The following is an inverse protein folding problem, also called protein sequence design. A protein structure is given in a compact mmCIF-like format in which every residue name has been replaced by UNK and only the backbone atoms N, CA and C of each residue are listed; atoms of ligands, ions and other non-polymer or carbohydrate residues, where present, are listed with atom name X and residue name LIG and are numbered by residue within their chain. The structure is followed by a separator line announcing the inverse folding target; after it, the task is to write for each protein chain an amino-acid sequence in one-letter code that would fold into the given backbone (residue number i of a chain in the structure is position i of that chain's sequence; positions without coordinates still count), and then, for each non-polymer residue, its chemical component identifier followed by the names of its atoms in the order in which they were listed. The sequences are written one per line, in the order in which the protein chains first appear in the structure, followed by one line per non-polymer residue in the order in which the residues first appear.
data_IF_138448625630
#
_entry.id   IF_138448625630
#
_cell.length_a   1.000
_cell.length_b   1.000
_cell.length_c   1.000
_cell.angle_alpha   90.00
_cell.angle_beta   90.00
_cell.angle_gamma   90.00
#
_symmetry.space_group_name_H-M   'P 1'
#
loop_
_entity.id
_entity.type
_entity.pdbx_description
1 polymer ?
#
# COMPACT_ATOMS: atom_id res chain seq x y z
N UNK A 1 -18.11 -4.89 48.15
CA UNK A 1 -19.44 -4.91 48.87
C UNK A 1 -20.40 -5.85 47.68
N UNK A 2 -20.33 -6.94 48.07
CA UNK A 2 -20.94 -8.00 47.03
C UNK A 2 -22.58 -7.95 48.29
N UNK A 3 -23.88 -8.09 47.50
CA UNK A 3 -25.15 -8.13 48.70
C UNK A 3 -25.42 -6.68 47.93
N UNK A 4 -25.73 -6.62 46.71
CA UNK A 4 -27.45 -5.79 46.44
C UNK A 4 -27.94 -5.71 45.45
N UNK A 5 -28.18 -7.43 45.41
CA UNK A 5 -29.14 -8.02 44.49
C UNK A 5 -30.23 -8.56 45.35
N UNK A 6 -31.22 -7.72 45.87
CA UNK A 6 -33.04 -8.51 47.04
C UNK A 6 -33.65 -7.06 46.81
N UNK A 7 -34.54 -7.03 46.96
CA UNK A 7 -35.77 -5.35 47.62
C UNK A 7 -36.29 -4.72 46.39
N UNK A 8 -36.46 -4.81 45.07
CA UNK A 8 -37.13 -4.69 43.91
C UNK A 8 -38.44 -5.12 43.90
N UNK A 9 -39.20 -5.00 45.02
CA UNK A 9 -40.67 -5.98 44.98
C UNK A 9 -41.29 -5.91 46.65
N UNK A 10 -41.93 -5.10 46.50
CA UNK A 10 -43.15 -4.40 47.81
C UNK A 10 -42.98 -3.11 47.97
N UNK A 11 -43.41 -2.20 47.36
CA UNK A 11 -44.49 -1.12 47.92
C UNK A 11 -45.12 -0.96 46.59
N UNK A 12 -46.47 -1.10 46.29
CA UNK A 12 -47.72 -0.41 45.78
C UNK A 12 -48.94 -0.80 46.19
N UNK A 13 -49.78 0.04 46.78
CA UNK A 13 -50.92 0.07 47.32
C UNK A 13 -51.62 0.57 48.48
N UNK A 14 -51.59 2.02 48.75
CA UNK A 14 -53.06 2.12 48.45
C UNK A 14 -53.33 4.33 48.67
N UNK A 15 -54.08 4.49 47.96
CA UNK A 15 -54.44 5.78 47.37
C UNK A 15 -54.86 6.45 48.51
N UNK A 16 -55.71 8.07 48.51
CA UNK A 16 -55.57 8.91 47.54
C UNK A 16 -55.23 10.73 48.15
N UNK A 17 -54.77 11.94 47.36
CA UNK A 17 -54.96 13.27 48.01
C UNK A 17 -53.96 13.78 47.92
N UNK A 18 -53.24 15.12 47.44
CA UNK A 18 -53.63 16.42 47.19
C UNK A 18 -52.76 16.85 48.51
N UNK A 19 -51.31 17.25 48.67
CA UNK A 19 -50.88 18.69 49.14
C UNK A 19 -49.67 18.86 49.30
N UNK A 20 -48.97 19.91 49.20
CA UNK A 20 -47.69 20.32 49.52
C UNK A 20 -46.44 19.88 48.34
N UNK A 21 -47.05 20.49 47.09
CA UNK A 21 -45.65 21.61 46.95
C UNK A 21 -44.91 22.05 47.71
N UNK A 22 -43.51 22.85 47.21
CA UNK A 22 -42.60 23.28 48.32
C UNK A 22 -42.12 22.20 49.23
N UNK A 23 -40.97 20.95 48.11
CA UNK A 23 -39.61 20.34 48.79
C UNK A 23 -39.13 20.25 47.63
N UNK A 24 -38.89 21.45 46.39
CA UNK A 24 -38.07 20.36 45.29
C UNK A 24 -37.36 21.78 44.61
N UNK A 25 -36.42 22.41 45.74
CA UNK A 25 -35.89 23.60 45.21
C UNK A 25 -34.66 23.57 46.24
N UNK A 26 -33.82 22.14 46.58
CA UNK A 26 -32.47 22.43 47.32
C UNK A 26 -31.53 20.88 47.26
N UNK A 27 -32.25 20.44 46.42
CA UNK A 27 -31.01 19.05 46.09
C UNK A 27 -31.41 18.74 44.20
N UNK A 28 -30.57 20.21 43.69
CA UNK A 28 -30.07 19.91 42.18
C UNK A 28 -28.98 21.01 42.25
N UNK A 29 -28.51 20.92 43.19
CA UNK A 29 -26.95 22.18 43.30
C UNK A 29 -26.16 21.38 43.69
N UNK A 30 -26.20 20.29 44.30
CA UNK A 30 -24.59 19.44 44.58
C UNK A 30 -24.63 18.12 44.04
N UNK A 31 -25.28 17.63 43.07
CA UNK A 31 -24.61 16.65 41.53
C UNK A 31 -24.23 16.83 40.66
N UNK A 32 -23.71 18.32 40.59
CA UNK A 32 -23.43 19.13 39.23
C UNK A 32 -22.12 20.00 39.53
N UNK A 33 -21.03 18.99 40.43
CA UNK A 33 -19.77 20.00 40.76
C UNK A 33 -19.14 18.78 41.36
N UNK A 34 -18.96 17.22 40.77
CA UNK A 34 -17.55 15.99 40.83
C UNK A 34 -18.30 15.52 40.63
N UNK A 35 -17.89 15.24 38.94
CA UNK A 35 -17.74 14.56 38.23
C UNK A 35 -16.63 15.06 36.53
N UNK A 36 -15.77 15.74 36.83
CA UNK A 36 -15.00 16.76 35.81
C UNK A 36 -13.49 16.21 37.10
N UNK A 37 -12.91 14.93 37.02
CA UNK A 37 -12.00 14.45 36.98
C UNK A 37 -11.97 13.07 36.24
N UNK A 38 -11.54 13.50 35.05
CA UNK A 38 -11.30 12.26 33.94
C UNK A 38 -10.02 13.97 33.95
N UNK A 39 -8.53 13.01 34.09
CA UNK A 39 -7.65 14.23 33.59
C UNK A 39 -7.60 15.07 32.51
N UNK A 40 -7.85 15.99 32.58
CA UNK A 40 -7.78 16.78 31.01
C UNK A 40 -6.55 16.41 30.27
N UNK A 41 -6.86 15.88 28.81
CA UNK A 41 -5.34 16.11 28.28
C UNK A 41 -5.08 17.02 27.93
N UNK A 42 -3.97 17.75 28.60
CA UNK A 42 -3.85 19.00 28.91
C UNK A 42 -3.03 18.68 27.17
N UNK A 43 -3.66 19.55 26.65
CA UNK A 43 -2.96 19.83 24.90
C UNK A 43 -1.98 21.10 25.47
N UNK A 44 -0.75 20.35 24.76
CA UNK A 44 -0.06 21.15 24.72
C UNK A 44 0.18 22.34 23.72
N UNK A 45 -0.72 22.53 22.64
CA UNK A 45 -0.64 23.23 21.65
C UNK A 45 -2.89 23.82 21.88
N UNK A 46 -2.60 25.10 21.60
CA UNK A 46 -4.61 25.00 21.79
C UNK A 46 -4.57 26.06 20.09
N UNK A 47 -5.41 25.79 19.27
CA UNK A 47 -5.85 26.77 18.46
C UNK A 47 -5.58 28.18 18.53
N UNK A 48 -4.33 28.75 17.64
CA UNK A 48 -4.21 30.08 17.48
C UNK A 48 -2.60 30.36 17.74
N UNK A 49 -1.73 29.38 19.05
CA UNK A 49 -0.69 29.00 19.27
C UNK A 49 0.13 29.51 17.93
N UNK A 50 1.26 30.18 17.84
CA UNK A 50 2.24 30.03 16.85
C UNK A 50 3.14 29.25 17.72
N UNK A 51 4.00 28.92 16.34
CA UNK A 51 5.09 28.18 16.77
C UNK A 51 6.51 28.34 15.31
N UNK A 52 7.85 28.16 15.53
CA UNK A 52 8.94 28.13 14.74
C UNK A 52 9.28 26.59 14.35
N UNK A 53 9.35 25.83 13.37
CA UNK A 53 9.50 24.80 13.09
C UNK A 53 10.85 24.84 12.25
N UNK A 54 11.95 24.03 12.10
CA UNK A 54 12.65 23.45 11.55
C UNK A 54 11.91 22.58 10.05
N UNK A 55 12.18 22.81 8.84
CA UNK A 55 12.00 21.99 7.99
C UNK A 55 12.82 21.86 6.41
N UNK A 56 12.61 21.48 5.98
CA UNK A 56 13.46 21.27 4.27
C UNK A 56 12.83 22.49 3.00
N UNK A 57 13.72 23.08 2.35
CA UNK A 57 13.54 24.35 1.36
C UNK A 57 14.19 22.86 0.44
N UNK A 58 12.81 22.50 -0.45
CA UNK A 58 12.97 21.23 -1.67
C UNK A 58 13.26 21.92 -2.86
N UNK A 59 13.19 23.00 -2.82
CA UNK A 59 14.26 23.79 -4.24
C UNK A 59 15.05 24.07 -4.53
N UNK A 60 15.77 23.12 -3.81
CA UNK A 60 17.30 22.87 -3.80
C UNK A 60 17.76 21.18 -3.29
N UNK A 61 18.60 21.19 -3.84
CA UNK A 61 18.52 19.25 -3.51
C UNK A 61 20.62 19.07 -3.63
N UNK A 62 21.19 18.65 -2.42
CA UNK A 62 20.26 17.93 -1.30
C UNK A 62 19.66 19.46 -0.76
N UNK A 63 18.14 18.57 0.31
CA UNK A 63 17.54 19.73 0.64
C UNK A 63 18.25 20.53 1.52
N UNK A 64 18.12 21.89 1.52
CA UNK A 64 18.08 23.31 3.12
C UNK A 64 17.98 22.92 3.56
N UNK A 65 18.37 23.39 5.24
CA UNK A 65 17.26 22.81 6.87
C UNK A 65 17.00 24.88 6.72
N UNK A 66 15.68 25.01 6.76
CA UNK A 66 14.92 26.05 6.78
C UNK A 66 14.06 26.27 7.70
N UNK A 67 13.24 27.39 8.17
CA UNK A 67 12.91 27.39 9.08
C UNK A 67 11.27 28.64 8.51
N UNK A 68 9.73 27.93 9.48
CA UNK A 68 8.75 27.96 8.75
C UNK A 68 8.15 28.43 10.34
N UNK A 69 7.27 29.43 10.01
CA UNK A 69 6.45 30.56 11.02
C UNK A 69 4.85 29.94 10.64
N UNK A 70 4.27 29.01 11.87
CA UNK A 70 2.74 28.50 11.51
C UNK A 70 1.97 28.91 12.52
N UNK A 71 1.19 28.55 12.45
CA UNK A 71 -0.07 28.91 13.73
C UNK A 71 -0.88 27.66 13.57
N UNK A 72 -1.07 27.37 15.12
CA UNK A 72 -2.14 25.35 15.49
C UNK A 72 -3.64 26.27 14.74
N UNK A 73 -3.81 25.67 13.88
CA UNK A 73 -5.68 26.17 13.25
C UNK A 73 -6.09 25.05 13.34
N UNK A 74 -6.12 24.15 14.14
CA UNK A 74 -6.90 23.00 14.55
C UNK A 74 -6.42 22.17 15.39
N UNK A 75 -6.70 21.13 16.35
CA UNK A 75 -6.55 20.73 17.29
C UNK A 75 -7.48 18.93 17.26
N UNK A 76 -7.10 18.17 17.25
CA UNK A 76 -7.86 16.87 17.30
C UNK A 76 -7.59 15.80 18.22
N UNK A 77 -8.12 14.96 18.11
CA UNK A 77 -8.29 13.79 19.16
C UNK A 77 -6.58 13.41 19.10
N UNK A 78 -6.01 13.16 17.55
CA UNK A 78 -4.64 12.57 17.93
C UNK A 78 -3.80 13.47 16.85
N UNK A 79 -4.27 15.16 16.36
CA UNK A 79 -3.38 15.57 15.82
C UNK A 79 -3.47 16.94 16.18
N UNK A 80 -2.20 17.58 15.77
CA UNK A 80 -2.28 19.38 15.81
C UNK A 80 -2.36 19.59 13.95
N UNK A 81 -3.26 20.68 13.95
CA UNK A 81 -3.47 21.10 12.35
C UNK A 81 -2.25 22.70 12.08
N UNK A 82 -1.12 22.71 12.12
CA UNK A 82 -0.07 23.93 12.13
C UNK A 82 -0.44 24.27 10.78
N UNK A 83 -0.73 25.48 10.08
CA UNK A 83 -0.60 25.85 8.65
C UNK A 83 0.35 27.25 8.84
N UNK A 84 1.26 27.22 7.44
CA UNK A 84 1.94 27.92 7.48
C UNK A 84 1.26 29.34 7.12
N UNK A 85 1.81 30.89 7.94
CA UNK A 85 0.58 31.82 7.90
C UNK A 85 0.20 32.80 6.72
N UNK A 86 1.60 32.03 5.60
CA UNK A 86 1.08 32.90 4.25
C UNK A 86 0.48 32.14 3.21
N UNK A 87 -0.02 30.87 3.60
CA UNK A 87 -1.07 30.02 2.77
C UNK A 87 -2.50 29.93 3.28
N UNK A 88 -2.73 30.37 4.97
CA UNK A 88 -3.60 30.59 5.34
C UNK A 88 -4.64 31.69 4.88
N UNK A 89 -5.84 31.25 4.20
CA UNK A 89 -7.10 31.82 3.57
C UNK A 89 -6.05 32.47 2.17
N UNK A 90 -5.30 31.76 1.62
CA UNK A 90 -5.12 31.60 0.65
C UNK A 90 -5.43 30.13 -0.33
N UNK A 91 -4.37 29.54 0.33
CA UNK A 91 -4.69 27.99 -0.42
C UNK A 91 -5.72 26.91 0.30
N UNK A 92 -5.35 27.47 2.09
CA UNK A 92 -5.64 26.26 3.35
C UNK A 92 -6.69 27.44 3.93
N UNK A 93 -8.25 26.87 3.65
CA UNK A 93 -9.13 27.49 4.64
C UNK A 93 -9.37 26.39 5.96
N UNK A 94 -10.28 26.87 6.72
CA UNK A 94 -10.75 26.46 7.78
C UNK A 94 -11.59 25.16 7.54
N UNK A 95 -12.32 24.66 6.51
CA UNK A 95 -13.68 23.98 6.28
C UNK A 95 -11.77 22.61 5.63
N UNK A 96 -10.64 22.82 5.37
CA UNK A 96 -9.76 21.99 4.87
C UNK A 96 -8.88 21.39 6.17
N UNK A 97 -8.55 22.13 7.30
CA UNK A 97 -8.29 21.66 8.43
C UNK A 97 -9.76 20.90 9.06
N UNK A 98 -10.85 20.91 9.22
CA UNK A 98 -11.49 20.24 9.97
C UNK A 98 -11.84 19.19 9.34
N UNK A 99 -11.60 19.14 7.30
CA UNK A 99 -11.84 18.08 7.22
C UNK A 99 -10.89 17.06 7.27
N UNK A 100 -9.27 17.47 7.44
CA UNK A 100 -8.58 16.87 7.95
C UNK A 100 -8.15 16.26 8.77
N UNK A 101 -8.60 16.84 9.75
CA UNK A 101 -8.56 16.29 11.53
C UNK A 101 -10.01 15.15 11.25
N UNK A 102 -11.70 15.36 10.74
CA UNK A 102 -12.08 13.94 10.15
C UNK A 102 -11.49 13.21 9.46
N UNK A 103 -11.20 13.14 8.61
CA UNK A 103 -10.20 12.55 7.83
C UNK A 103 -9.39 11.36 9.24
N UNK A 104 -8.57 12.26 9.86
CA UNK A 104 -7.71 11.34 10.70
C UNK A 104 -7.60 10.56 11.67
N UNK A 105 -8.76 11.43 12.48
CA UNK A 105 -9.51 10.96 13.95
C UNK A 105 -10.24 10.20 13.77
N UNK A 106 -11.52 10.37 12.68
CA UNK A 106 -13.27 9.92 13.15
C UNK A 106 -13.20 9.08 11.96
N UNK A 107 -12.89 9.36 10.95
CA UNK A 107 -13.74 8.44 9.65
C UNK A 107 -13.06 8.67 8.00
N UNK A 108 -13.12 7.37 7.72
CA UNK A 108 -12.08 7.15 6.48
C UNK A 108 -13.24 6.59 5.28
N UNK A 109 -13.66 6.64 3.87
CA UNK A 109 -14.35 6.31 3.07
C UNK A 109 -14.58 4.74 3.35
N UNK A 110 -15.94 4.71 2.84
CA UNK A 110 -16.78 3.37 3.19
C UNK A 110 -15.78 2.12 2.56
N UNK A 111 -14.99 2.65 1.37
CA UNK A 111 -14.38 1.46 1.27
C UNK A 111 -12.57 1.37 1.15
N UNK A 112 -12.96 1.85 2.24
CA UNK A 112 -11.27 1.53 3.17
C UNK A 112 -11.82 0.10 4.32
N UNK A 113 -10.98 0.02 4.53
CA UNK A 113 -11.18 -1.47 5.59
C UNK A 113 -12.07 -1.55 6.95
N UNK A 114 -12.55 -0.03 7.47
CA UNK A 114 -13.44 0.66 8.52
C UNK A 114 -13.47 1.75 8.67
N UNK A 115 -15.01 1.98 7.50
CA UNK A 115 -15.27 3.80 7.28
C UNK A 115 -15.64 4.40 8.40
N UNK A 116 -15.81 3.98 9.48
CA UNK A 116 -16.13 4.53 11.17
C UNK A 116 -15.09 4.75 11.77
N UNK A 117 -13.75 4.61 10.84
CA UNK A 117 -12.47 4.58 11.79
C UNK A 117 -11.84 5.28 10.96
N UNK A 118 -11.35 6.60 11.84
CA UNK A 118 -10.12 7.51 11.11
C UNK A 118 -8.78 6.73 10.40
N UNK A 119 -8.05 7.34 9.93
CA UNK A 119 -6.74 7.21 9.25
C UNK A 119 -6.07 6.54 10.33
N UNK A 120 -5.67 7.21 11.73
CA UNK A 120 -5.24 7.37 12.98
C UNK A 120 -4.94 5.59 13.46
N UNK A 121 -6.50 5.25 13.61
CA UNK A 121 -6.69 4.00 14.24
C UNK A 121 -6.60 2.91 13.15
N UNK A 122 -6.94 3.35 11.81
CA UNK A 122 -6.84 2.19 10.83
C UNK A 122 -5.28 1.48 10.80
N UNK A 123 -4.21 2.70 10.82
CA UNK A 123 -2.79 2.50 10.17
C UNK A 123 -2.40 2.17 12.05
N UNK A 124 -2.68 2.65 13.03
CA UNK A 124 -1.89 2.15 14.07
C UNK A 124 -2.72 0.89 14.49
N UNK A 125 -3.75 0.48 14.69
CA UNK A 125 -4.01 -0.97 14.74
C UNK A 125 -3.75 -2.10 13.77
N UNK A 126 -3.39 -1.82 12.12
CA UNK A 126 -2.52 -2.66 11.06
C UNK A 126 -0.60 -2.62 11.53
N UNK A 127 -0.36 -1.41 11.79
CA UNK A 127 1.34 -1.24 11.45
C UNK A 127 1.69 -1.19 13.24
N UNK A 128 1.47 -0.61 13.86
CA UNK A 128 1.98 -0.15 15.42
C UNK A 128 1.84 1.58 15.72
N UNK A 129 2.31 1.37 16.89
CA UNK A 129 2.32 2.65 17.49
C UNK A 129 3.23 3.99 16.89
N UNK A 130 3.01 4.97 16.53
CA UNK A 130 4.01 6.14 16.66
C UNK A 130 5.32 6.05 17.34
N UNK A 131 6.20 6.98 16.99
CA UNK A 131 7.32 7.45 18.36
C UNK A 131 6.41 8.42 19.00
N UNK A 132 6.82 8.53 20.29
CA UNK A 132 6.47 9.24 21.16
C UNK A 132 8.03 9.97 21.74
N UNK A 133 8.69 10.82 20.96
CA UNK A 133 9.75 11.72 21.47
C UNK A 133 9.44 12.88 22.20
N UNK A 134 8.91 13.29 22.41
CA UNK A 134 8.23 14.67 22.47
C UNK A 134 6.91 14.65 24.11
N UNK A 135 6.94 13.18 24.13
CA UNK A 135 5.63 12.80 25.56
C UNK A 135 4.47 13.70 24.99
N UNK A 136 4.08 14.08 23.70
CA UNK A 136 2.49 14.16 23.41
C UNK A 136 1.73 13.50 22.53
N UNK A 137 1.06 12.47 22.57
CA UNK A 137 1.17 11.91 21.59
C UNK A 137 0.05 11.99 19.81
N UNK A 138 -0.50 13.52 20.29
CA UNK A 138 -0.86 13.95 19.02
C UNK A 138 0.27 13.86 17.82
N UNK A 139 0.06 14.20 16.71
CA UNK A 139 0.70 14.20 15.57
C UNK A 139 0.92 15.36 14.91
N UNK A 140 1.90 16.16 14.87
CA UNK A 140 1.56 17.13 14.08
C UNK A 140 1.68 17.33 12.63
N UNK A 141 0.71 17.76 12.15
CA UNK A 141 0.56 17.96 10.36
C UNK A 141 1.16 19.99 10.07
N UNK A 142 1.97 19.50 9.35
CA UNK A 142 2.51 21.28 8.97
C UNK A 142 2.38 21.56 7.44
N UNK A 143 1.20 22.15 7.34
CA UNK A 143 0.95 22.38 6.03
C UNK A 143 1.38 23.67 5.52
N UNK A 144 2.51 23.58 4.30
CA UNK A 144 2.89 24.97 3.76
C UNK A 144 2.95 24.93 2.51
N UNK A 145 3.54 25.68 2.05
CA UNK A 145 3.71 25.27 0.34
C UNK A 145 5.57 24.63 0.14
N UNK A 146 5.38 23.24 -0.12
CA UNK A 146 7.02 22.39 -0.14
C UNK A 146 7.28 22.90 -1.42
N UNK A 147 6.80 23.98 -2.68
CA UNK A 147 7.63 23.93 -3.56
C UNK A 147 8.41 22.93 -4.63
N UNK A 148 9.45 23.05 -5.72
CA UNK A 148 9.21 22.34 -6.47
C UNK A 148 11.04 22.41 -7.36
N UNK A 149 11.52 21.04 -7.44
CA UNK A 149 12.78 20.84 -7.67
C UNK A 149 12.52 20.36 -9.20
N UNK A 150 13.49 20.69 -10.47
CA UNK A 150 13.53 20.63 -11.93
C UNK A 150 12.14 20.18 -12.29
N UNK A 151 11.17 20.91 -11.75
CA UNK A 151 9.99 20.62 -12.21
C UNK A 151 8.73 19.59 -11.73
N UNK A 152 9.35 18.60 -10.05
CA UNK A 152 9.29 18.16 -9.90
C UNK A 152 8.22 18.88 -8.65
N UNK A 153 6.90 18.48 -8.18
CA UNK A 153 6.37 18.48 -7.02
C UNK A 153 6.58 17.89 -5.77
N UNK A 154 6.44 18.10 -4.45
CA UNK A 154 6.53 17.66 -3.54
C UNK A 154 4.95 17.71 -2.98
N UNK A 155 4.45 16.68 -2.56
CA UNK A 155 3.30 16.80 -2.20
C UNK A 155 3.17 16.38 -0.72
N UNK A 156 4.06 15.52 0.04
CA UNK A 156 4.46 15.37 1.22
C UNK A 156 5.45 14.90 2.17
N UNK A 157 6.41 14.89 3.13
CA UNK A 157 7.03 13.87 3.56
C UNK A 157 7.37 13.76 5.25
N UNK A 158 7.60 12.72 6.02
CA UNK A 158 8.06 12.44 7.32
C UNK A 158 9.59 12.60 7.01
N UNK A 159 9.71 13.54 8.16
CA UNK A 159 11.43 14.20 8.27
C UNK A 159 11.67 13.49 9.66
N UNK A 160 12.56 12.03 9.38
CA UNK A 160 13.15 11.38 10.77
C UNK A 160 13.83 11.93 11.54
N UNK A 161 14.68 13.23 11.35
CA UNK A 161 15.57 13.99 11.78
C UNK A 161 14.93 14.55 13.31
N UNK A 162 13.58 14.97 13.32
CA UNK A 162 12.85 15.45 14.33
C UNK A 162 12.08 14.62 15.21
N UNK A 163 12.73 12.90 14.69
CA UNK A 163 12.38 12.19 15.88
C UNK A 163 13.91 12.02 16.55
N UNK A 164 14.64 13.06 16.60
CA UNK A 164 16.35 12.88 17.23
C UNK A 164 16.40 14.01 17.52
N UNK A 165 17.93 14.14 18.68
CA UNK A 165 18.45 15.15 19.20
C UNK A 165 19.34 16.05 18.22
N UNK A 166 18.97 16.10 16.66
CA UNK A 166 19.95 16.25 16.17
C UNK A 166 19.45 18.03 16.52
N UNK A 167 20.66 18.65 15.45
CA UNK A 167 20.85 20.22 15.30
C UNK A 167 19.21 21.41 14.77
N UNK A 168 18.95 20.67 13.99
CA UNK A 168 17.79 20.80 13.43
C UNK A 168 16.29 20.16 13.44
N UNK A 169 16.70 19.49 14.68
CA UNK A 169 15.29 18.44 15.16
C UNK A 169 14.12 19.51 15.63
N UNK A 170 12.99 19.56 15.16
CA UNK A 170 11.75 19.76 16.07
C UNK A 170 11.75 18.69 17.77
N UNK A 171 12.16 17.89 17.60
CA UNK A 171 11.98 17.32 18.34
C UNK A 171 10.22 16.60 18.59
N UNK A 172 9.50 16.64 17.70
CA UNK A 172 7.97 16.21 17.69
C UNK A 172 7.80 15.32 16.24
N UNK A 173 6.94 14.34 16.45
CA UNK A 173 6.17 13.44 15.46
C UNK A 173 5.70 14.76 14.14
N UNK A 174 5.84 14.99 13.29
CA UNK A 174 5.63 15.85 12.29
C UNK A 174 5.81 15.23 10.39
N UNK A 175 4.78 15.45 10.21
CA UNK A 175 4.43 15.16 8.79
C UNK A 175 4.08 16.69 8.15
N UNK A 176 4.91 16.60 6.86
CA UNK A 176 5.14 17.91 6.33
C UNK A 176 4.36 17.58 4.93
N UNK A 177 3.49 18.74 4.92
CA UNK A 177 1.84 18.05 4.01
C UNK A 177 2.10 19.67 2.96
N UNK A 178 1.72 19.35 1.49
CA UNK A 178 1.79 20.67 0.48
C UNK A 178 0.54 21.09 0.71
N UNK A 179 0.67 22.63 0.57
CA UNK A 179 -0.84 23.61 0.56
C UNK A 179 -1.99 23.30 -0.12
N UNK A 180 -1.53 22.89 -1.64
CA UNK A 180 -2.14 22.38 -2.81
C UNK A 180 -3.60 21.81 -2.79
N UNK A 181 -4.85 22.11 -2.37
CA UNK A 181 -6.23 20.95 -2.20
C UNK A 181 -5.55 20.01 -0.92
N UNK A 182 -5.20 20.81 0.50
CA UNK A 182 -4.62 20.19 1.04
C UNK A 182 -5.80 18.69 2.10
N UNK A 183 -6.52 18.77 1.61
CA UNK A 183 -8.13 18.06 1.93
C UNK A 183 -9.05 17.19 0.76
N UNK A 184 -8.09 16.99 0.07
CA UNK A 184 -9.24 16.29 -1.22
C UNK A 184 -8.43 14.60 -0.66
N UNK A 185 -9.01 14.29 -1.67
CA UNK A 185 -8.79 12.61 -1.53
C UNK A 185 -7.32 12.01 -1.89
N UNK A 186 -6.55 13.16 -2.75
CA UNK A 186 -5.37 12.59 -3.17
C UNK A 186 -4.91 12.79 -1.60
N UNK A 187 -4.59 14.13 -1.12
CA UNK A 187 -3.86 14.28 0.21
C UNK A 187 -4.09 13.94 1.16
N UNK A 188 -5.44 13.82 1.69
CA UNK A 188 -5.98 12.53 2.60
C UNK A 188 -4.83 11.27 2.21
N UNK A 189 -5.17 10.76 1.13
CA UNK A 189 -4.21 9.37 0.76
C UNK A 189 -2.56 9.62 1.11
N UNK A 190 -2.03 10.42 0.81
CA UNK A 190 -0.73 11.28 1.38
C UNK A 190 -0.56 11.00 3.06
N UNK A 191 -1.46 11.58 3.55
CA UNK A 191 -1.33 11.86 4.97
C UNK A 191 -1.31 10.47 5.53
N UNK A 192 -2.12 9.30 4.94
CA UNK A 192 -1.70 7.79 4.86
C UNK A 192 -0.47 7.55 5.21
N UNK A 193 -0.31 7.79 3.95
CA UNK A 193 1.04 7.51 3.36
C UNK A 193 2.15 7.89 4.18
N UNK A 194 2.35 9.06 4.61
CA UNK A 194 3.23 9.28 5.44
C UNK A 194 3.36 9.09 7.30
N UNK A 195 2.25 8.87 7.33
CA UNK A 195 2.17 8.45 8.82
C UNK A 195 2.62 7.00 8.56
N UNK A 196 2.45 6.04 7.55
CA UNK A 196 2.79 5.08 7.62
C UNK A 196 4.58 5.20 7.75
N UNK A 197 4.93 6.09 7.10
CA UNK A 197 6.76 6.08 7.26
C UNK A 197 7.09 6.36 8.83
N UNK A 198 6.10 7.45 9.08
CA UNK A 198 6.48 7.86 10.72
C UNK A 198 5.81 6.45 11.48
N UNK A 199 5.17 6.06 11.58
CA UNK A 199 5.16 4.48 12.98
C UNK A 199 6.08 3.68 12.17
N UNK A 200 6.71 3.40 10.58
CA UNK A 200 7.48 2.42 10.62
C UNK A 200 8.98 2.86 11.14
N UNK A 201 9.19 4.22 11.23
CA UNK A 201 10.50 4.31 12.04
C UNK A 201 10.78 3.96 13.67
N UNK A 202 9.54 3.69 14.02
CA UNK A 202 9.57 3.34 15.74
C UNK A 202 10.64 1.83 16.00
N UNK A 203 10.16 1.25 14.47
CA UNK A 203 10.70 -0.31 14.75
C UNK A 203 11.56 -0.44 13.91
N UNK A 204 11.78 0.22 12.34
CA UNK A 204 12.52 -0.46 11.41
C UNK A 204 12.67 0.88 10.77
N UNK A 205 14.38 1.32 11.05
CA UNK A 205 14.82 2.56 10.36
C UNK A 205 15.31 2.23 9.23
N UNK A 206 16.04 1.16 8.99
CA UNK A 206 17.04 0.94 7.80
C UNK A 206 16.58 -0.19 6.48
N UNK A 207 14.96 -0.35 6.83
CA UNK A 207 14.30 -1.16 5.69
C UNK A 207 14.47 -0.66 4.38
N UNK A 208 14.48 -1.52 3.61
CA UNK A 208 14.67 -1.41 1.99
C UNK A 208 13.53 -0.81 1.56
N UNK A 209 13.69 0.45 0.67
CA UNK A 209 13.10 1.10 0.18
C UNK A 209 11.85 1.21 -0.79
N UNK A 210 11.90 -0.19 -1.14
CA UNK A 210 10.95 -0.87 -1.89
C UNK A 210 9.65 -1.74 -0.99
N UNK A 211 10.35 -2.26 0.09
CA UNK A 211 8.92 -2.75 0.99
C UNK A 211 8.70 -1.29 1.92
N UNK A 212 9.53 -0.09 2.55
CA UNK A 212 8.94 1.31 2.81
C UNK A 212 7.93 1.63 2.39
N UNK A 213 8.21 1.66 1.15
CA UNK A 213 7.12 2.40 -0.02
C UNK A 213 5.90 1.72 -0.20
N UNK A 214 6.01 0.00 -0.38
CA UNK A 214 4.96 -0.69 -0.61
C UNK A 214 3.82 -0.80 0.76
N UNK A 215 4.74 -0.20 1.60
CA UNK A 215 3.63 -0.58 3.24
C UNK A 215 3.17 1.10 3.58
N UNK A 216 3.50 1.86 2.64
CA UNK A 216 3.34 3.05 2.79
C UNK A 216 1.99 3.15 1.79
N UNK A 217 2.37 3.17 -0.04
CA UNK A 217 0.99 2.60 -0.40
C UNK A 217 0.30 1.91 -0.25
N UNK A 218 0.34 0.78 0.10
CA UNK A 218 -1.16 -0.02 0.65
C UNK A 218 -1.51 0.57 2.05
N UNK A 219 -1.09 1.50 2.68
CA UNK A 219 -1.95 2.32 3.61
C UNK A 219 -2.94 3.12 3.23
N UNK A 220 -2.48 4.04 2.44
CA UNK A 220 -3.14 4.52 1.31
C UNK A 220 -4.63 4.09 0.92
N UNK A 221 -4.68 2.57 0.55
CA UNK A 221 -5.62 1.72 0.36
C UNK A 221 -6.20 1.04 1.37
N UNK A 222 -5.97 1.11 2.46
CA UNK A 222 -6.54 0.52 3.61
C UNK A 222 -7.39 1.70 4.30
N UNK A 223 -6.91 2.87 4.22
CA UNK A 223 -7.40 4.04 4.29
C UNK A 223 -8.41 4.20 2.93
N UNK A 224 -9.09 3.47 1.93
CA UNK A 224 -9.34 4.34 0.97
C UNK A 224 -9.77 5.04 0.16
N UNK A 225 -8.04 5.14 0.15
CA UNK A 225 -7.38 6.40 -0.94
C UNK A 225 -6.83 5.50 -2.35
N UNK A 226 -7.78 5.04 -3.41
CA UNK A 226 -6.95 4.65 -4.36
C UNK A 226 -6.90 5.72 -5.25
N UNK A 227 -5.90 6.58 -4.77
CA UNK A 227 -5.71 7.85 -5.71
C UNK A 227 -4.45 7.76 -6.69
N UNK A 228 -3.16 6.52 -6.35
CA UNK A 228 -2.03 6.99 -7.30
C UNK A 228 -2.24 6.25 -8.01
N UNK A 229 -3.31 6.31 -9.29
CA UNK A 229 -4.29 5.45 -10.22
C UNK A 229 -2.67 5.91 -11.18
N UNK A 230 -2.32 7.15 -11.42
CA UNK A 230 -1.08 7.46 -12.33
C UNK A 230 -0.15 7.03 -12.60
N UNK A 231 0.56 6.38 -11.29
CA UNK A 231 1.74 5.71 -11.06
C UNK A 231 1.82 4.92 -11.55
N UNK A 232 0.62 3.80 -10.71
CA UNK A 232 0.10 2.33 -11.32
C UNK A 232 0.05 2.35 -12.93
N UNK A 233 -0.73 3.54 -13.54
CA UNK A 233 -0.71 3.27 -15.13
C UNK A 233 0.84 3.72 -15.45
N UNK A 234 1.17 4.39 -14.87
CA UNK A 234 2.86 4.66 -15.37
C UNK A 234 3.61 2.91 -15.76
N UNK A 235 3.53 2.82 -14.52
CA UNK A 235 4.24 1.54 -14.08
C UNK A 235 3.63 0.08 -15.30
N UNK A 236 2.22 0.19 -15.50
CA UNK A 236 1.87 -0.75 -16.46
C UNK A 236 2.30 -0.86 -17.93
N UNK A 237 2.14 0.55 -18.13
CA UNK A 237 2.59 1.23 -19.20
C UNK A 237 4.71 0.90 -19.71
N UNK A 238 5.04 0.64 -18.93
CA UNK A 238 6.27 0.51 -18.48
C UNK A 238 6.88 -0.48 -17.50
N UNK A 239 6.42 -1.85 -17.85
CA UNK A 239 6.65 -2.62 -16.55
C UNK A 239 8.86 -3.60 -16.83
N UNK A 240 9.13 -3.22 -17.26
CA UNK A 240 10.44 -3.18 -17.36
C UNK A 240 11.24 -2.10 -15.95
N UNK A 241 10.50 -1.25 -15.37
CA UNK A 241 10.75 -0.91 -14.21
C UNK A 241 10.67 -1.39 -13.48
N UNK A 242 11.92 -1.90 -12.30
CA UNK A 242 11.62 -2.63 -10.87
C UNK A 242 11.01 -2.41 -10.08
N UNK A 243 10.38 -3.40 -9.37
CA UNK A 243 10.27 -2.92 -7.81
C UNK A 243 10.93 -2.86 -6.97
N UNK A 244 12.45 -4.08 -7.31
CA UNK A 244 13.52 -4.02 -6.50
C UNK A 244 14.36 -3.52 -7.29
N UNK A 245 15.31 -2.14 -6.79
CA UNK A 245 16.17 -1.46 -7.31
C UNK A 245 17.33 -1.26 -6.64
N UNK A 246 18.64 -1.13 -7.86
CA UNK A 246 19.48 -0.59 -6.81
C UNK A 246 19.83 0.83 -6.59
N UNK A 247 19.55 0.82 -4.88
CA UNK A 247 19.72 2.27 -4.49
C UNK A 247 18.12 2.53 -3.95
N UNK A 248 17.88 4.13 -3.55
CA UNK A 248 16.54 4.37 -2.65
C UNK A 248 15.46 4.80 -3.82
N UNK A 249 15.73 4.40 -4.67
CA UNK A 249 14.50 4.48 -5.78
C UNK A 249 13.75 3.29 -6.07
N UNK A 250 12.44 3.95 -5.56
CA UNK A 250 11.01 3.30 -5.22
C UNK A 250 10.05 3.64 -7.20
N UNK A 251 9.42 2.52 -7.41
CA UNK A 251 8.46 2.38 -8.67
C UNK A 251 7.42 2.73 -7.50
N UNK A 252 6.30 4.01 -6.98
CA UNK A 252 5.44 3.88 -6.45
C UNK A 252 4.09 3.13 -6.91
N UNK A 253 4.13 3.12 -8.25
CA UNK A 253 3.30 1.91 -9.17
C UNK A 253 3.11 0.81 -8.76
N UNK A 254 4.56 0.48 -8.69
CA UNK A 254 5.17 -0.92 -8.61
C UNK A 254 4.91 -1.58 -7.01
N UNK A 255 4.75 -0.17 -6.08
CA UNK A 255 4.83 -0.97 -4.59
C UNK A 255 3.43 -0.61 -4.29
N UNK A 256 2.81 0.00 -4.75
CA UNK A 256 1.17 0.11 -4.81
C UNK A 256 0.31 -1.08 -5.05
N UNK A 257 0.88 -1.59 -6.18
CA UNK A 257 0.18 -3.09 -6.54
C UNK A 257 1.04 -4.04 -5.97
N UNK A 258 2.06 -4.47 -5.38
CA UNK A 258 2.99 -5.25 -4.42
C UNK A 258 2.24 -5.25 -3.11
N UNK A 259 2.28 -4.00 -2.60
CA UNK A 259 1.66 -4.00 -0.92
C UNK A 259 0.21 -4.32 -1.08
N UNK A 260 -0.77 -3.91 -1.81
CA UNK A 260 -1.80 -4.56 -2.01
C UNK A 260 -2.45 -5.74 -2.60
N UNK A 261 -1.34 -6.18 -3.27
CA UNK A 261 -1.31 -7.78 -3.58
C UNK A 261 -0.69 -8.70 -1.88
N UNK A 262 0.05 -8.09 -1.35
CA UNK A 262 0.69 -8.65 0.00
C UNK A 262 -0.59 -8.67 0.79
N UNK A 263 -0.64 -7.84 0.85
CA UNK A 263 -2.03 -7.28 2.03
C UNK A 263 -3.16 -8.17 1.72
N UNK A 264 -4.02 -8.42 0.58
CA UNK A 264 -5.19 -9.28 0.12
C UNK A 264 -4.81 -10.99 -0.05
N UNK A 265 -3.44 -11.10 -0.03
CA UNK A 265 -3.33 -12.65 0.40
C UNK A 265 -3.24 -13.09 1.22
N UNK A 266 -2.02 -12.11 2.58
CA UNK A 266 -1.88 -12.37 3.85
C UNK A 266 -2.29 -11.64 4.80
N UNK A 267 -2.89 -10.97 4.50
CA UNK A 267 -3.62 -9.85 5.64
C UNK A 267 -2.97 -8.77 6.35
N UNK A 268 -3.69 -7.70 7.53
CA UNK A 268 -2.89 -7.07 8.09
C UNK A 268 -2.08 -7.30 9.05
N UNK A 269 -2.06 -8.88 9.36
CA UNK A 269 -1.33 -9.45 10.60
C UNK A 269 0.27 -9.48 9.89
N UNK A 270 0.00 -10.02 8.27
CA UNK A 270 1.25 -9.89 7.63
C UNK A 270 2.10 -8.49 7.20
N UNK A 271 0.89 -7.83 7.15
CA UNK A 271 2.17 -6.07 7.12
C UNK A 271 2.58 -5.67 8.53
N UNK A 272 1.92 -6.13 9.43
CA UNK A 272 2.13 -5.88 10.68
C UNK A 272 3.77 -6.54 11.06
N UNK A 273 3.37 -7.69 10.69
CA UNK A 273 5.05 -8.59 11.19
C UNK A 273 6.16 -7.96 10.19
N UNK A 274 5.64 -7.39 9.00
CA UNK A 274 6.67 -6.87 7.83
C UNK A 274 7.40 -5.36 8.98
N UNK A 275 6.48 -4.73 9.31
CA UNK A 275 6.67 -3.56 9.85
C UNK A 275 7.76 -3.97 11.18
N UNK A 276 7.73 -5.00 11.43
CA UNK A 276 8.50 -5.42 13.07
C UNK A 276 9.57 -5.95 12.85
N UNK A 277 9.72 -6.55 11.83
CA UNK A 277 10.77 -7.37 11.14
C UNK A 277 12.30 -6.81 11.16
N UNK A 278 13.27 -6.67 11.59
CA UNK A 278 14.35 -5.57 11.65
C UNK A 278 15.50 -6.18 10.21
N UNK A 279 15.23 -7.25 9.57
CA UNK A 279 15.86 -7.58 8.75
C UNK A 279 15.52 -7.38 7.18
N UNK A 280 16.14 -6.66 6.50
CA UNK A 280 15.65 -5.58 5.46
C UNK A 280 15.17 -7.05 4.10
N UNK A 281 14.01 -5.70 3.55
CA UNK A 281 14.04 -6.43 2.04
C UNK A 281 13.65 -7.83 1.95
N UNK A 282 14.12 -8.60 1.00
CA UNK A 282 13.91 -9.83 0.80
C UNK A 282 14.17 -10.47 2.05
N UNK A 283 15.15 -10.39 2.90
CA UNK A 283 15.88 -11.52 3.91
C UNK A 283 14.33 -10.80 5.00
N UNK A 284 13.79 -9.94 5.22
CA UNK A 284 12.84 -9.77 6.12
C UNK A 284 11.32 -10.06 6.15
N UNK A 285 11.15 -10.00 4.31
CA UNK A 285 10.31 -11.04 3.90
C UNK A 285 9.95 -12.32 4.37
N UNK A 286 11.03 -13.05 3.77
CA UNK A 286 10.93 -14.84 3.74
C UNK A 286 11.26 -15.16 5.38
N UNK A 287 11.59 -14.39 6.50
CA UNK A 287 11.45 -14.30 8.20
C UNK A 287 10.02 -14.49 8.42
N UNK A 288 9.75 -13.80 7.76
CA UNK A 288 7.70 -13.03 8.44
C UNK A 288 7.07 -14.16 7.78
N UNK A 289 7.30 -14.75 6.04
CA UNK A 289 6.81 -16.23 5.71
C UNK A 289 6.68 -17.29 6.54
N UNK A 290 8.19 -17.20 6.98
CA UNK A 290 8.43 -18.35 7.70
C UNK A 290 7.94 -18.20 9.64
N UNK A 291 8.16 -17.26 10.31
CA UNK A 291 7.54 -17.17 11.28
C UNK A 291 5.88 -17.14 11.33
N UNK A 292 5.18 -16.69 10.22
CA UNK A 292 3.79 -16.94 9.93
C UNK A 292 3.62 -18.06 9.61
N UNK A 293 4.42 -19.42 9.44
CA UNK A 293 3.96 -20.62 8.96
C UNK A 293 3.42 -20.57 7.54
N UNK A 294 3.67 -19.99 6.16
CA UNK A 294 3.17 -19.41 5.19
C UNK A 294 4.69 -20.16 3.96
N UNK A 295 3.77 -21.09 3.36
CA UNK A 295 4.38 -22.15 2.62
C UNK A 295 5.10 -22.10 1.16
N UNK A 296 4.49 -20.55 0.99
CA UNK A 296 4.78 -19.94 -0.07
C UNK A 296 6.29 -19.07 -0.19
N UNK A 297 6.75 -19.27 -0.84
CA UNK A 297 8.04 -18.30 -0.75
C UNK A 297 8.14 -17.28 -1.52
N UNK A 298 9.66 -16.72 -1.78
CA UNK A 298 9.40 -15.01 -2.10
C UNK A 298 9.03 -14.97 -3.64
N UNK A 299 10.25 -16.22 -4.36
CA UNK A 299 10.37 -16.09 -5.74
C UNK A 299 8.58 -16.72 -6.48
N UNK A 300 8.32 -17.53 -5.76
CA UNK A 300 6.29 -17.90 -6.52
C UNK A 300 5.60 -16.81 -6.22
N UNK A 301 5.39 -15.90 -5.04
CA UNK A 301 4.49 -14.80 -4.65
C UNK A 301 5.34 -13.49 -5.82
N UNK A 302 5.91 -13.41 -5.76
CA UNK A 302 6.32 -12.57 -6.65
C UNK A 302 5.93 -12.84 -8.02
N UNK A 303 6.28 -13.94 -8.22
CA UNK A 303 5.83 -14.50 -10.11
C UNK A 303 4.25 -14.53 -9.95
N UNK A 304 3.68 -14.47 -8.91
CA UNK A 304 1.97 -15.14 -8.97
C UNK A 304 1.56 -13.49 -8.77
N UNK A 305 2.28 -12.57 -8.32
CA UNK A 305 2.20 -11.17 -8.57
C UNK A 305 2.15 -10.68 -9.90
N UNK A 306 3.11 -10.66 -10.78
CA UNK A 306 3.37 -10.60 -12.44
C UNK A 306 2.51 -11.10 -12.59
N UNK A 307 1.67 -12.09 -12.52
CA UNK A 307 0.55 -12.77 -13.33
C UNK A 307 -0.47 -11.70 -12.36
N UNK A 308 -1.26 -11.68 -11.49
CA UNK A 308 -2.06 -10.74 -11.39
C UNK A 308 -2.05 -9.74 -11.61
N UNK A 309 -0.77 -8.87 -11.96
CA UNK A 309 -1.12 -7.53 -12.78
C UNK A 309 -1.08 -7.87 -14.32
N UNK A 310 -1.01 -9.03 -14.88
CA UNK A 310 -1.80 -8.99 -16.29
C UNK A 310 -3.03 -9.92 -16.81
N UNK A 311 -3.29 -10.80 -15.71
CA UNK A 311 -4.88 -11.60 -15.80
C UNK A 311 -6.22 -10.59 -15.05
N UNK A 312 -5.39 -9.90 -13.56
CA UNK A 312 -6.21 -9.02 -12.81
C UNK A 312 -8.26 -9.71 -13.38
N UNK A 313 -8.43 -11.20 -12.78
CA UNK A 313 -9.84 -11.73 -13.25
C UNK A 313 -9.79 -12.38 -12.38
N UNK A 314 -11.52 -12.63 -11.70
CA UNK A 314 -11.97 -13.91 -11.12
C UNK A 314 -11.66 -15.55 -11.63
N UNK A 315 -10.01 -15.52 -11.22
CA UNK A 315 -9.74 -17.11 -11.46
C UNK A 315 -10.79 -17.99 -10.54
N UNK A 316 -11.59 -18.72 -10.91
CA UNK A 316 -12.72 -19.82 -10.26
C UNK A 316 -11.84 -20.44 -9.25
N UNK A 317 -10.41 -21.03 -9.38
CA UNK A 317 -9.47 -21.45 -8.63
C UNK A 317 -8.72 -21.35 -8.19
N UNK A 318 -8.00 -19.82 -8.26
CA UNK A 318 -6.96 -19.51 -7.12
C UNK A 318 -7.31 -17.53 -6.72
N UNK A 319 -7.52 -17.38 -5.77
CA UNK A 319 -7.53 -15.90 -5.33
C UNK A 319 -6.30 -15.09 -5.51
N UNK A 320 -5.23 -15.95 -5.88
CA UNK A 320 -4.13 -15.21 -5.87
C UNK A 320 -3.58 -14.48 -7.04
N UNK A 321 -4.34 -13.91 -7.94
CA UNK A 321 -4.06 -13.40 -9.39
C UNK A 321 -5.19 -12.26 -9.62
N UNK A 322 -5.74 -11.36 -8.58
CA UNK A 322 -6.28 -10.41 -8.60
C UNK A 322 -6.45 -9.41 -7.07
N UNK A 323 -6.85 -8.43 -7.48
CA UNK A 323 -6.85 -7.69 -6.86
C UNK A 323 -8.43 -6.97 -6.83
N UNK A 324 -9.09 -7.02 -5.09
CA UNK A 324 -9.95 -6.56 -4.79
C UNK A 324 -10.45 -5.39 -4.63
N UNK A 325 -9.77 -4.63 -3.84
CA UNK A 325 -9.19 -3.33 -3.53
C UNK A 325 -9.28 -2.16 -4.53
N UNK A 326 -8.48 -2.45 -5.76
CA UNK A 326 -8.41 -1.92 -6.70
C UNK A 326 -8.87 -2.36 -7.77
N UNK A 327 -8.76 -1.49 -9.02
CA UNK A 327 -9.25 -1.94 -10.59
C UNK A 327 -8.29 -1.57 -11.00
N UNK A 328 -7.47 -2.16 -11.47
CA UNK A 328 -6.15 -1.76 -12.45
C UNK A 328 -6.51 -0.79 -13.46
N UNK A 329 -6.16 0.37 -13.94
CA UNK A 329 -6.36 1.49 -14.76
C UNK A 329 -6.19 1.54 -16.23
N UNK A 330 -5.11 -0.03 -16.45
CA UNK A 330 -4.76 -0.14 -17.95
C UNK A 330 -4.10 -1.61 -17.93
N UNK A 331 -4.18 -2.40 -19.44
CA UNK A 331 -3.59 -3.42 -19.27
C UNK A 331 -1.69 -3.30 -19.17
N UNK A 332 -1.09 -4.19 -18.70
CA UNK A 332 0.22 -3.81 -19.20
C UNK A 332 0.86 -4.18 -20.37
N UNK A 333 2.31 -3.47 -20.47
CA UNK A 333 2.74 -3.55 -22.20
C UNK A 333 3.00 -4.89 -22.34
N UNK A 334 2.80 -5.24 -23.20
CA UNK A 334 2.78 -6.49 -24.10
C UNK A 334 3.37 -6.83 -25.35
N UNK A 335 4.36 -7.65 -25.85
CA UNK A 335 4.78 -8.12 -26.71
C UNK A 335 4.03 -8.73 -27.15
N UNK A 336 3.25 -8.64 -28.45
CA UNK A 336 2.27 -9.74 -29.04
C UNK A 336 2.47 -10.24 -30.60
N UNK A 337 2.61 -11.40 -30.78
CA UNK A 337 2.79 -12.20 -31.85
C UNK A 337 1.51 -12.89 -32.44
N UNK A 338 1.44 -12.38 -33.26
CA UNK A 338 -0.04 -12.67 -34.14
C UNK A 338 0.12 -13.96 -34.59
N UNK A 339 1.22 -14.42 -35.20
CA UNK A 339 1.50 -16.07 -36.03
C UNK A 339 2.84 -16.40 -35.87
N UNK A 340 2.73 -17.50 -36.08
CA UNK A 340 4.03 -18.70 -35.38
C UNK A 340 4.39 -19.40 -37.40
N UNK A 341 5.75 -19.44 -36.96
CA UNK A 341 6.79 -19.27 -35.96
C UNK A 341 7.69 -18.32 -35.66
N UNK A 342 8.02 -17.88 -33.97
CA UNK A 342 8.70 -16.65 -34.26
C UNK A 342 9.83 -17.42 -33.28
N UNK A 343 11.17 -16.51 -33.87
CA UNK A 343 12.19 -15.98 -33.44
C UNK A 343 12.07 -14.58 -33.11
N UNK A 344 12.81 -14.17 -32.02
CA UNK A 344 12.98 -13.02 -31.03
C UNK A 344 13.52 -12.88 -30.07
N UNK A 345 14.31 -11.58 -29.52
CA UNK A 345 14.97 -11.63 -28.50
C UNK A 345 14.48 -10.69 -27.37
N UNK A 346 14.87 -10.47 -26.22
CA UNK A 346 13.98 -9.73 -25.29
C UNK A 346 15.12 -9.40 -24.32
N UNK A 347 15.21 -8.33 -23.52
CA UNK A 347 15.51 -7.75 -22.43
C UNK A 347 15.04 -7.54 -21.59
N UNK A 348 15.05 -7.91 -19.99
CA UNK A 348 14.74 -7.26 -18.79
C UNK A 348 15.18 -7.02 -17.65
N UNK A 349 15.04 -6.11 -17.18
CA UNK A 349 15.88 -5.49 -15.50
C UNK A 349 14.94 -6.54 -14.56
N UNK A 350 16.28 -6.67 -13.74
CA UNK A 350 16.31 -7.36 -12.07
C UNK A 350 14.62 -6.79 -11.46
N UNK A 351 13.73 -7.76 -11.22
CA UNK A 351 12.55 -7.94 -10.40
C UNK A 351 11.53 -6.77 -11.44
N UNK A 352 11.68 -6.43 -12.86
CA UNK A 352 10.88 -6.23 -13.38
C UNK A 352 10.39 -7.15 -14.56
N UNK A 353 9.48 -7.26 -15.68
CA UNK A 353 8.86 -8.10 -16.02
C UNK A 353 8.74 -8.02 -17.43
N UNK A 354 8.92 -8.73 -18.63
CA UNK A 354 8.05 -9.01 -20.02
C UNK A 354 7.07 -9.62 -19.96
N UNK A 355 6.03 -9.31 -20.88
CA UNK A 355 5.32 -10.36 -21.46
C UNK A 355 4.76 -10.08 -22.56
N UNK A 356 5.15 -11.92 -22.97
CA UNK A 356 5.44 -12.21 -24.43
C UNK A 356 3.87 -13.02 -25.13
N UNK A 357 2.61 -12.51 -25.46
CA UNK A 357 1.58 -13.25 -26.23
C UNK A 357 1.72 -13.71 -27.09
N UNK A 358 1.26 -14.83 -27.39
CA UNK A 358 1.42 -15.60 -28.45
C UNK A 358 0.10 -15.75 -28.54
N UNK A 359 -0.50 -15.69 -29.87
CA UNK A 359 -2.44 -15.94 -30.30
C UNK A 359 -1.80 -17.16 -30.96
N UNK A 360 -2.59 -18.03 -31.40
CA UNK A 360 -2.44 -19.63 -32.11
C UNK A 360 -3.76 -19.82 -32.88
N UNK A 361 -3.17 -20.06 -33.99
CA UNK A 361 -4.23 -20.27 -34.89
C UNK A 361 -4.83 -21.63 -34.76
N UNK A 362 -6.36 -21.76 -35.53
CA UNK A 362 -7.15 -22.91 -34.94
C UNK A 362 -6.25 -23.98 -35.44
N UNK A 363 -6.45 -24.95 -34.77
CA UNK A 363 -5.57 -26.47 -34.96
C UNK A 363 -5.93 -27.27 -33.66
N UNK A 364 -6.07 -28.63 -34.49
CA UNK A 364 -6.38 -29.88 -34.20
C UNK A 364 -4.65 -30.54 -33.40
N UNK A 365 -4.66 -31.42 -32.54
CA UNK A 365 -3.75 -31.83 -32.23
C UNK A 365 -2.40 -31.11 -32.16
N UNK A 366 -2.31 -30.05 -31.82
CA UNK A 366 -1.12 -29.43 -32.12
C UNK A 366 -0.47 -29.11 -30.53
N UNK A 367 0.79 -29.20 -30.32
CA UNK A 367 1.71 -28.15 -28.79
C UNK A 367 2.57 -26.91 -29.61
N UNK A 368 2.06 -26.15 -29.03
CA UNK A 368 3.14 -25.02 -28.66
C UNK A 368 4.55 -25.21 -28.02
N UNK A 369 5.47 -25.65 -28.72
CA UNK A 369 7.38 -25.58 -28.29
C UNK A 369 7.83 -24.68 -28.11
N UNK A 370 8.32 -23.99 -26.80
CA UNK A 370 8.61 -22.92 -26.79
C UNK A 370 10.14 -23.28 -26.87
N UNK A 371 11.59 -22.90 -27.26
CA UNK A 371 12.78 -22.87 -26.84
C UNK A 371 13.50 -21.83 -26.16
N UNK A 372 13.33 -21.38 -25.00
CA UNK A 372 14.49 -20.50 -24.39
C UNK A 372 15.26 -20.19 -24.11
N UNK A 373 16.53 -19.40 -24.24
CA UNK A 373 17.50 -19.60 -24.10
C UNK A 373 18.12 -18.30 -23.39
N UNK A 374 18.77 -18.42 -22.49
CA UNK A 374 19.50 -17.60 -21.78
C UNK A 374 21.04 -17.73 -21.16
N UNK A 375 22.24 -17.19 -20.82
CA UNK A 375 23.38 -17.27 -20.68
C UNK A 375 23.42 -17.14 -19.25
N UNK A 376 22.63 -16.82 -18.60
CA UNK A 376 22.24 -16.65 -17.19
C UNK A 376 21.02 -17.50 -16.41
N UNK A 377 21.60 -18.31 -16.51
CA UNK A 377 20.23 -19.31 -15.56
C UNK A 377 19.94 -18.99 -14.32
N UNK A 378 20.60 -19.10 -13.46
CA UNK A 378 19.92 -19.17 -12.20
C UNK A 378 18.53 -17.72 -11.46
N UNK A 379 18.76 -16.64 -12.21
CA UNK A 379 18.25 -15.73 -12.11
C UNK A 379 16.69 -15.39 -12.55
N UNK A 380 16.29 -16.20 -13.95
CA UNK A 380 14.74 -16.28 -14.43
C UNK A 380 14.15 -16.95 -13.69
N UNK A 381 12.89 -16.15 -13.69
CA UNK A 381 11.22 -16.50 -13.18
C UNK A 381 10.28 -16.35 -14.66
N UNK A 382 9.65 -17.56 -15.10
CA UNK A 382 9.45 -17.74 -16.10
C UNK A 382 8.02 -18.69 -15.74
N UNK A 383 6.95 -17.88 -16.17
CA UNK A 383 5.30 -18.44 -15.72
C UNK A 383 5.10 -18.45 -17.25
N UNK A 384 4.00 -19.18 -17.56
CA UNK A 384 3.31 -19.64 -18.97
C UNK A 384 1.65 -19.60 -18.36
N UNK A 385 1.04 -18.59 -18.90
CA UNK A 385 -0.58 -18.69 -18.78
C UNK A 385 -1.04 -19.10 -19.59
N UNK A 386 -1.94 -19.76 -19.94
CA UNK A 386 -2.36 -20.23 -20.54
C UNK A 386 -4.09 -19.88 -20.58
N UNK A 387 -5.06 -19.11 -21.87
CA UNK A 387 -5.89 -18.33 -21.67
C UNK A 387 -6.90 -19.18 -22.60
N UNK A 388 -8.05 -19.54 -21.95
CA UNK A 388 -9.10 -20.68 -22.91
C UNK A 388 -9.73 -19.75 -23.19
N UNK A 389 -10.14 -19.37 -24.67
CA UNK A 389 -11.21 -18.77 -25.41
C UNK A 389 -10.99 -17.45 -25.37
N UNK A 390 -9.80 -16.96 -24.94
CA UNK A 390 -9.90 -15.25 -24.55
C UNK A 390 -10.70 -14.95 -23.09
N UNK A 391 -10.95 -15.87 -22.84
CA UNK A 391 -11.74 -15.89 -21.18
C UNK A 391 -10.56 -16.09 -20.41
N UNK A 392 -10.51 -14.94 -19.67
CA UNK A 392 -8.80 -14.65 -18.74
C UNK A 392 -9.76 -15.69 -17.73
N UNK A 393 -10.78 -15.65 -17.16
CA UNK A 393 -11.22 -15.88 -15.99
C UNK A 393 -11.04 -17.74 -15.59
N UNK A 394 -10.51 -18.42 -16.70
CA UNK A 394 -10.69 -19.25 -17.02
C UNK A 394 -8.94 -19.82 -17.26
N UNK A 395 -8.36 -19.09 -17.13
CA UNK A 395 -6.63 -18.63 -17.59
C UNK A 395 -5.95 -20.08 -16.18
N UNK A 396 -4.92 -21.36 -17.05
CA UNK A 396 -3.98 -21.94 -16.46
C UNK A 396 -2.76 -21.79 -16.41
N UNK A 397 -2.11 -20.65 -14.99
CA UNK A 397 -0.81 -20.69 -15.20
C UNK A 397 0.16 -22.04 -14.80
N UNK A 398 1.15 -22.37 -15.25
CA UNK A 398 2.42 -23.23 -14.74
C UNK A 398 3.84 -22.52 -14.84
N UNK A 399 4.41 -22.80 -13.81
CA UNK A 399 5.74 -22.46 -13.62
C UNK A 399 6.26 -23.38 -14.19
N UNK A 400 7.96 -22.48 -14.37
CA UNK A 400 8.77 -22.98 -15.95
C UNK A 400 10.55 -22.83 -14.96
N UNK A 401 10.79 -24.00 -14.70
CA UNK A 401 12.17 -23.25 -14.08
C UNK A 401 13.33 -24.10 -15.07
N UNK A 402 14.34 -22.74 -15.44
CA UNK A 402 16.02 -22.93 -16.23
C UNK A 402 16.24 -23.96 -15.76
N UNK A 403 16.71 -25.27 -16.24
CA UNK A 403 17.98 -25.68 -15.91
C UNK A 403 19.19 -26.17 -16.63
N UNK A 404 18.64 -25.65 -17.88
CA UNK A 404 20.22 -25.45 -18.73
C UNK A 404 20.04 -24.39 -19.93
N UNK A 405 21.11 -23.70 -20.11
CA UNK A 405 21.07 -22.63 -21.09
C UNK A 405 19.80 -22.63 -21.95
N UNK A 406 19.66 -23.31 -22.44
CA UNK A 406 18.55 -23.83 -23.59
C UNK A 406 17.61 -24.79 -22.70
N UNK A 407 15.97 -23.89 -22.47
CA UNK A 407 15.39 -24.69 -21.99
C UNK A 407 14.07 -24.38 -23.10
N UNK A 408 13.53 -26.23 -23.64
CA UNK A 408 12.49 -26.36 -24.21
C UNK A 408 10.96 -26.78 -23.24
N UNK A 409 10.03 -26.10 -23.79
CA UNK A 409 9.02 -26.73 -23.13
C UNK A 409 7.50 -26.57 -24.19
N UNK A 410 7.00 -27.64 -23.52
CA UNK A 410 5.90 -27.58 -24.61
C UNK A 410 4.95 -27.45 -23.99
N UNK A 411 3.71 -26.36 -23.91
CA UNK A 411 2.00 -26.31 -24.07
C UNK A 411 1.47 -27.14 -25.03
N UNK A 412 0.65 -28.07 -24.09
CA UNK A 412 -0.14 -29.16 -24.92
C UNK A 412 -1.59 -28.27 -24.95
N UNK A 413 -2.39 -28.98 -25.98
CA UNK A 413 -3.73 -28.65 -25.99
C UNK A 413 -4.05 -27.26 -26.50
N UNK A 414 -3.47 -26.83 -27.46
CA UNK A 414 -3.52 -25.32 -28.13
C UNK A 414 -4.04 -25.76 -29.42
N UNK A 415 -4.76 -23.93 -29.58
CA UNK A 415 -5.19 -24.32 -31.14
C UNK A 415 -7.18 -24.76 -31.22
N UNK A 416 -7.36 -25.16 -29.86
CA UNK A 416 -8.96 -25.48 -29.80
C UNK A 416 -9.67 -24.44 -28.88
N UNK A 417 -9.14 -24.92 -27.63
CA UNK A 417 -9.72 -24.27 -26.48
C UNK A 417 -8.44 -22.56 -25.89
N UNK A 418 -7.65 -23.27 -26.52
CA UNK A 418 -6.76 -22.53 -25.48
C UNK A 418 -5.66 -22.27 -27.10
N UNK A 419 -5.86 -20.25 -27.32
CA UNK A 419 -5.71 -19.48 -28.24
C UNK A 419 -4.89 -18.44 -27.88
N UNK A 420 -4.42 -18.19 -26.74
CA UNK A 420 -3.54 -17.59 -26.47
C UNK A 420 -2.68 -17.86 -25.34
N UNK A 421 -1.38 -17.83 -25.15
CA UNK A 421 -0.44 -17.95 -24.24
C UNK A 421 -0.01 -17.07 -24.03
N UNK A 422 0.73 -16.17 -22.80
CA UNK A 422 1.91 -15.38 -22.25
C UNK A 422 2.28 -16.14 -22.13
N UNK A 423 3.98 -15.45 -22.25
CA UNK A 423 4.70 -15.86 -21.50
C UNK A 423 4.98 -14.70 -20.17
N UNK A 424 5.22 -14.52 -19.24
CA UNK A 424 5.68 -13.86 -18.22
C UNK A 424 6.89 -14.16 -17.74
N UNK A 425 8.07 -13.44 -18.15
CA UNK A 425 9.84 -13.17 -18.11
C UNK A 425 10.01 -12.02 -17.14
N UNK A 426 10.78 -12.71 -16.53
CA UNK A 426 11.41 -11.92 -14.90
C UNK A 426 12.49 -12.27 -15.16
N UNK A 427 13.40 -11.58 -13.76
CA UNK A 427 14.81 -12.04 -12.99
C UNK A 427 14.66 -11.83 -11.86
N UNK A 428 15.14 -12.13 -10.61
CA UNK A 428 14.97 -12.68 -9.49
C UNK A 428 16.33 -11.97 -8.92
N UNK A 429 16.70 -11.22 -9.64
CA UNK A 429 17.81 -10.72 -8.89
C UNK A 429 17.86 -9.01 -9.60
N UNK A 430 18.83 -8.18 -8.47
CA UNK A 430 18.22 -6.58 -8.92
C UNK A 430 19.84 -6.46 -10.15
N UNK A 431 19.64 -5.92 -11.24
CA UNK A 431 21.05 -5.79 -12.23
C UNK A 431 21.17 -4.07 -12.42
N UNK A 432 22.67 -3.77 -12.68
CA UNK A 432 22.72 -2.77 -13.35
C UNK A 432 22.01 -2.46 -15.12
N UNK A 433 22.16 -3.35 -15.67
CA UNK A 433 21.85 -3.60 -17.16
C UNK A 433 20.37 -4.44 -17.24
N UNK A 434 19.53 -4.33 -17.75
CA UNK A 434 18.48 -5.43 -18.68
C UNK A 434 19.63 -6.79 -19.17
N UNK A 435 18.88 -8.23 -18.43
CA UNK A 435 19.76 -9.08 -18.83
C UNK A 435 18.61 -9.20 -20.32
N UNK A 436 19.68 -9.83 -21.31
CA UNK A 436 19.10 -10.52 -22.51
C UNK A 436 18.83 -11.78 -22.70
N UNK A 437 17.65 -12.46 -23.22
CA UNK A 437 17.38 -13.75 -23.54
C UNK A 437 17.11 -14.08 -25.17
N UNK A 438 16.54 -14.99 -25.55
CA UNK A 438 16.40 -15.31 -26.82
C UNK A 438 14.93 -16.22 -26.56
N UNK A 439 14.40 -16.25 -27.50
CA UNK A 439 12.93 -17.46 -27.78
C UNK A 439 12.86 -17.44 -28.61
N UNK A 440 12.34 -19.32 -29.47
CA UNK A 440 11.35 -19.17 -30.48
C UNK A 440 10.50 -19.67 -30.11
N UNK A 441 8.86 -19.86 -30.74
CA UNK A 441 7.88 -20.70 -30.53
C UNK A 441 7.65 -20.91 -31.90
N UNK A 442 7.07 -22.46 -31.85
CA UNK A 442 6.36 -23.11 -33.35
C UNK A 442 5.17 -24.06 -32.39
N UNK A 443 4.63 -24.21 -33.61
CA UNK A 443 3.29 -25.58 -33.56
C UNK A 443 3.96 -26.53 -34.03
N UNK A 444 3.97 -27.57 -33.27
CA UNK A 444 4.42 -28.99 -33.54
C UNK A 444 3.77 -30.07 -33.23
N UNK A 445 3.18 -31.50 -34.21
CA UNK A 445 2.29 -32.08 -33.68
C UNK A 445 2.62 -32.46 -32.75
N UNK A 446 1.11 -33.00 -32.07
CA UNK A 446 1.13 -34.23 -31.12
C UNK A 446 1.54 -35.57 -31.34
N UNK A 447 2.23 -35.83 -30.75
CA UNK A 447 2.59 -37.78 -31.40
C UNK A 447 0.95 -38.14 -31.38
N UNK A 448 0.95 -38.87 -32.00
CA UNK A 448 -0.46 -39.92 -32.04
C UNK A 448 0.22 -41.19 -31.18
N UNK A 449 -0.87 -41.47 -29.79
CA UNK A 449 -0.66 -42.31 -29.11
C UNK A 449 -1.15 -43.47 -30.26
N UNK A 450 -0.30 -43.79 -30.53
CA UNK A 450 -1.17 -45.45 -31.27
C UNK A 450 -1.31 -46.50 -30.42
N UNK A 451 -2.73 -46.11 -30.12
CA UNK A 451 -3.72 -47.54 -29.87
C UNK A 451 -3.37 -48.37 -30.54
N UNK A 452 -2.37 -49.41 -30.24
CA UNK A 452 -2.17 -50.41 -30.68
C UNK A 452 -3.56 -51.10 -30.11
N UNK A 453 -4.86 -51.44 -31.45
CA UNK A 453 -5.79 -52.11 -31.72
C UNK A 453 -5.87 -53.26 -31.19
#
# INVERSE_FOLDING_TARGET
MKVIIKDSKKIFKKFPGIKSIIFFTTITCSFFLCLNLSAGNDCKHKIGDKKEFWTWDLNVMPPENAKLQATCRGVGENVYVFVSDDVWIVNVFQKDVERIIQAFDHSTPEISIDGDKGIYEILTETFGKPPDVDNDPRIYFLISQLGMYHSHHFDGFFRFIDETKCKYSNRAEILYLDCDNPSDEYHLGIIAHEFQHLIHWQYDRDEASWVNESLAEVAMILCGYYTDKKHVARYLNNTDSPLISKGHMSNYGACLLWGSYIYERFGRAFLKNLVLEEADGIEGFKRVLTNMNIKDDFPRIFGDWLVANYINTNLLRSKAYKYKSITLPTFPTIKHFFSLPVHDTGKVSGYAVNYLKFSIERAKSKKLRITFKSDLLDDFLIKIVKIDNDDLSNSKVKDVALSEPIEVFDVTDVGTNCREIVLVVSVLKTTKEPVSYSFSASLIPCPETTVRR
#
